data_IF_092438993737
#
_entry.id   IF_092438993737
#
_cell.length_a   1.000
_cell.length_b   1.000
_cell.length_c   1.000
_cell.angle_alpha   90.00
_cell.angle_beta   90.00
_cell.angle_gamma   90.00
#
_symmetry.space_group_name_H-M   'P 1'
#
loop_
_entity.id
_entity.type
_entity.pdbx_description
1 polymer ?
#
# COMPACT_ATOMS: atom_id res chain seq x y z
N UNK A 1 -3.01 7.68 11.58
CA UNK A 1 -2.19 8.33 10.40
C UNK A 1 -1.44 6.75 10.50
N UNK A 2 -1.37 5.85 9.28
CA UNK A 2 -0.76 5.10 9.30
C UNK A 2 0.59 5.10 7.74
N UNK A 3 1.69 4.53 7.86
CA UNK A 3 2.62 4.28 7.29
C UNK A 3 2.51 2.91 6.79
N UNK A 4 2.54 2.77 5.28
CA UNK A 4 2.38 1.72 4.88
C UNK A 4 3.09 1.70 3.31
N UNK A 5 4.10 1.08 3.11
CA UNK A 5 4.33 0.85 1.97
C UNK A 5 3.56 0.99 0.48
N UNK A 6 3.71 1.86 -0.52
CA UNK A 6 3.37 2.08 -1.42
C UNK A 6 2.68 0.92 -2.32
N UNK A 7 3.63 -0.07 -2.81
CA UNK A 7 2.96 -1.60 -3.38
C UNK A 7 1.97 -2.43 -2.74
N UNK A 8 1.56 -1.88 -1.45
CA UNK A 8 0.61 -2.55 -0.97
C UNK A 8 -0.78 -1.75 -1.01
N UNK A 9 -1.03 -0.26 -1.55
CA UNK A 9 -2.01 0.37 -1.52
C UNK A 9 -2.79 0.28 -3.06
N UNK A 10 -2.43 -0.51 -3.89
CA UNK A 10 -2.88 -0.94 -5.21
C UNK A 10 -4.30 -1.75 -4.89
N UNK A 11 -5.28 -0.88 -5.54
CA UNK A 11 -6.71 -1.63 -4.72
C UNK A 11 -7.34 -1.23 -3.56
N UNK A 12 -6.58 0.05 -2.90
CA UNK A 12 -6.96 0.06 -1.78
C UNK A 12 -8.43 1.25 -1.89
N UNK A 13 -8.29 1.87 -3.03
CA UNK A 13 -9.95 2.47 -2.77
C UNK A 13 -11.14 1.83 -3.25
N UNK A 14 -10.87 0.55 -3.70
CA UNK A 14 -12.00 -0.10 -3.93
C UNK A 14 -12.63 -1.23 -2.48
N UNK A 15 -11.20 -1.63 -2.08
CA UNK A 15 -11.34 -1.73 -0.63
C UNK A 15 -12.34 -1.36 0.24
N UNK A 16 -11.49 -0.05 0.39
CA UNK A 16 -12.51 0.75 1.80
C UNK A 16 -13.56 1.37 1.17
N UNK A 17 -13.90 1.40 -0.13
CA UNK A 17 -15.52 2.02 -1.04
C UNK A 17 -16.33 0.52 -0.57
N UNK A 18 -15.61 -0.61 -0.47
CA UNK A 18 -16.42 -1.44 -0.20
C UNK A 18 -16.84 -2.20 1.30
N UNK A 19 -15.82 -2.00 2.22
CA UNK A 19 -15.54 -2.12 3.53
C UNK A 19 -16.64 -1.23 4.22
N UNK A 20 -16.81 0.41 3.99
CA UNK A 20 -16.99 1.74 4.60
C UNK A 20 -18.65 2.02 3.81
N UNK A 21 -18.87 0.62 2.72
CA UNK A 21 -20.32 0.99 2.00
C UNK A 21 -20.06 2.29 1.18
N UNK A 22 -19.25 2.60 0.93
CA UNK A 22 -19.18 3.99 0.01
C UNK A 22 -19.03 5.35 0.66
N UNK A 23 -18.52 5.19 2.19
CA UNK A 23 -18.64 6.34 2.97
C UNK A 23 -17.59 6.88 3.31
N UNK A 24 -16.29 6.10 3.00
CA UNK A 24 -14.97 6.28 3.83
C UNK A 24 -13.94 6.46 2.91
N UNK A 25 -13.58 7.97 3.33
CA UNK A 25 -12.41 8.53 2.41
C UNK A 25 -10.75 8.53 2.78
N UNK A 26 -10.08 8.31 2.03
CA UNK A 26 -8.57 8.25 2.55
C UNK A 26 -7.41 9.55 1.51
N UNK A 27 -6.37 9.79 2.30
CA UNK A 27 -5.50 10.55 1.90
C UNK A 27 -4.12 10.03 1.86
N UNK A 28 -3.55 10.01 0.71
CA UNK A 28 -2.16 9.38 0.58
C UNK A 28 -0.98 10.37 0.01
N UNK A 29 0.07 10.45 1.03
CA UNK A 29 1.63 11.49 0.22
C UNK A 29 2.70 10.53 0.91
N UNK A 30 3.44 10.74 -0.34
CA UNK A 30 4.51 10.51 -0.45
C UNK A 30 5.36 10.67 0.88
N UNK A 31 5.97 9.63 2.00
CA UNK A 31 7.00 10.01 2.99
C UNK A 31 8.58 10.23 2.58
N UNK A 32 8.85 8.40 2.04
CA UNK A 32 10.17 8.07 1.93
C UNK A 32 10.36 6.98 1.30
N UNK A 33 11.63 6.60 1.06
CA UNK A 33 12.23 5.15 0.98
C UNK A 33 12.45 4.34 2.19
N UNK A 34 12.03 3.11 1.98
CA UNK A 34 12.53 2.11 3.24
C UNK A 34 12.83 0.68 2.60
N UNK A 35 14.08 0.20 3.59
CA UNK A 35 14.29 -0.69 3.04
C UNK A 35 13.04 -2.25 2.78
N UNK A 36 13.46 -2.66 1.53
CA UNK A 36 12.41 -3.88 1.46
C UNK A 36 12.29 -5.43 1.75
N UNK A 37 11.86 -5.93 2.69
CA UNK A 37 11.84 -7.39 2.92
C UNK A 37 12.47 -8.23 2.30
N UNK A 38 13.06 -8.74 2.64
CA UNK A 38 14.13 -9.88 1.99
C UNK A 38 13.16 -10.77 0.92
N UNK A 39 12.18 -11.04 1.69
CA UNK A 39 10.76 -12.10 1.01
C UNK A 39 10.35 -11.25 -0.50
N UNK A 40 10.28 -10.08 -0.47
CA UNK A 40 9.62 -9.36 -1.02
C UNK A 40 11.01 -8.83 -2.24
N UNK A 41 12.34 -8.43 -1.85
CA UNK A 41 13.65 -8.19 -2.57
C UNK A 41 13.90 -9.23 -3.86
N UNK A 42 13.68 -10.59 -3.40
CA UNK A 42 14.12 -11.62 -3.99
C UNK A 42 12.86 -11.65 -5.33
N UNK A 43 11.94 -11.61 -5.26
CA UNK A 43 10.94 -11.52 -6.10
C UNK A 43 10.90 -10.40 -7.15
N UNK A 44 11.18 -9.03 -6.48
CA UNK A 44 11.53 -7.88 -7.73
C UNK A 44 13.29 -8.09 -8.26
N UNK A 45 14.19 -8.43 -6.92
CA UNK A 45 15.70 -8.57 -8.00
C UNK A 45 15.66 -9.70 -9.38
N UNK A 46 14.90 -10.80 -9.29
CA UNK A 46 14.51 -11.66 -10.23
C UNK A 46 15.74 -12.88 -9.73
N UNK A 47 16.58 -13.38 -9.10
CA UNK A 47 16.84 -14.58 -9.18
C UNK A 47 15.90 -16.25 -8.49
#
# INVERSE_FOLDING_TARGET
TAELPLARMVGYSTDLRSATQGRGTYSMHFKRYAVVPPEVSRGIVGY
#
